data_IF_875533075493
#
_entry.id   IF_875533075493
#
_cell.length_a   1.000
_cell.length_b   1.000
_cell.length_c   1.000
_cell.angle_alpha   90.00
_cell.angle_beta   90.00
_cell.angle_gamma   90.00
#
_symmetry.space_group_name_H-M   'P 1'
#
loop_
_entity.id
_entity.type
_entity.pdbx_description
1 polymer ?
#
# COMPACT_ATOMS: atom_id res chain seq x y z
N UNK A 1 -8.17 -6.66 16.64
CA UNK A 1 -7.15 -5.83 16.14
C UNK A 1 -6.61 -6.98 15.04
N UNK A 2 -6.06 -5.92 13.74
CA UNK A 2 -5.06 -6.49 13.14
C UNK A 2 -4.13 -5.14 12.76
N UNK A 3 -3.85 -5.30 11.62
CA UNK A 3 -2.06 -4.66 11.18
C UNK A 3 -2.16 -4.56 9.94
N UNK A 4 -1.98 -3.69 9.45
CA UNK A 4 -1.46 -2.82 8.31
C UNK A 4 -0.15 -2.26 7.81
N UNK A 5 1.00 -3.31 7.36
CA UNK A 5 2.01 -2.99 6.59
C UNK A 5 1.92 -2.38 5.10
N UNK A 6 2.48 -0.91 5.20
CA UNK A 6 3.09 -0.43 4.06
C UNK A 6 4.60 -0.59 3.52
N UNK A 7 5.01 -0.88 2.75
CA UNK A 7 6.14 -1.30 2.25
C UNK A 7 6.74 -0.69 1.13
N UNK A 8 7.81 -0.45 1.08
CA UNK A 8 8.64 -0.28 -0.21
C UNK A 8 9.41 -1.26 -0.42
N UNK A 9 9.63 -1.82 -1.87
CA UNK A 9 10.30 -2.60 -2.54
C UNK A 9 11.23 -2.50 -2.72
N UNK A 10 13.11 -3.21 -2.76
CA UNK A 10 14.28 -3.58 -3.03
C UNK A 10 14.22 -3.20 -5.07
N UNK A 11 14.78 -2.20 -5.41
CA UNK A 11 14.97 -2.03 -7.01
C UNK A 11 13.91 -1.67 -7.55
N UNK A 12 13.31 -1.73 -8.39
CA UNK A 12 11.78 -0.69 -8.79
C UNK A 12 11.57 -0.32 -7.81
N UNK A 13 10.68 1.07 -7.11
CA UNK A 13 10.44 1.74 -6.28
C UNK A 13 9.32 1.28 -6.51
N UNK A 14 8.41 0.67 -5.92
CA UNK A 14 7.08 -0.16 -5.68
C UNK A 14 6.68 0.15 -4.60
N UNK A 15 5.49 0.34 -4.05
CA UNK A 15 5.13 0.39 -3.00
C UNK A 15 3.52 -0.54 -2.56
N UNK A 16 3.05 -1.28 -1.68
CA UNK A 16 2.84 -2.47 -1.50
C UNK A 16 2.26 -2.64 0.43
N UNK A 17 0.77 -3.12 0.17
CA UNK A 17 0.34 -2.97 1.65
C UNK A 17 0.26 -4.51 1.39
N UNK A 18 0.55 -5.00 3.01
CA UNK A 18 0.47 -6.27 3.99
C UNK A 18 -0.62 -6.09 4.75
N UNK A 19 -1.99 -6.77 4.80
CA UNK A 19 -2.73 -6.85 5.92
C UNK A 19 -2.56 -8.01 6.76
N UNK A 20 -3.01 -7.94 8.14
CA UNK A 20 -2.67 -9.11 8.69
C UNK A 20 -4.03 -8.78 10.11
N UNK A 21 -5.31 -9.43 9.45
CA UNK A 21 -6.45 -9.37 10.25
C UNK A 21 -7.22 -10.96 10.68
N UNK A 22 -7.77 -10.78 11.42
CA UNK A 22 -8.82 -12.11 11.53
C UNK A 22 -8.39 -13.75 11.82
N UNK A 23 -6.91 -13.91 11.30
CA UNK A 23 -5.68 -14.85 11.53
C UNK A 23 -5.50 -14.57 9.69
N UNK A 24 -5.97 -13.94 8.86
CA UNK A 24 -5.60 -13.66 7.63
C UNK A 24 -4.26 -13.40 7.17
N UNK A 25 -3.61 -13.52 6.19
CA UNK A 25 -2.52 -12.70 5.94
C UNK A 25 -2.81 -12.09 4.22
N UNK A 26 -2.45 -11.47 3.91
CA UNK A 26 -3.10 -10.89 2.26
C UNK A 26 -2.27 -10.01 1.75
N UNK A 27 -1.59 -9.75 0.53
CA UNK A 27 -0.24 -9.37 0.05
C UNK A 27 -2.29 -8.46 -1.01
N UNK A 28 -1.44 -6.83 -1.14
CA UNK A 28 -2.62 -6.19 -2.02
C UNK A 28 -1.27 -5.25 -2.53
N UNK A 29 -0.90 -5.52 -4.14
CA UNK A 29 -0.41 -4.28 -5.26
C UNK A 29 -0.98 -3.94 -6.31
N UNK A 30 -1.02 -2.84 -6.94
CA UNK A 30 -1.59 -2.43 -7.94
C UNK A 30 -0.13 -2.28 -9.28
N UNK A 31 -0.59 -3.21 -10.12
CA UNK A 31 0.80 -3.58 -10.74
C UNK A 31 0.11 -3.31 -12.75
N UNK A 32 0.95 -2.66 -13.24
CA UNK A 32 0.57 -3.06 -14.67
C UNK A 32 0.87 -4.64 -15.35
N UNK A 33 -0.32 -4.88 -16.00
CA UNK A 33 -0.36 -6.28 -16.27
C UNK A 33 1.14 -6.36 -17.60
N UNK A 34 1.32 -5.86 -18.21
CA UNK A 34 2.85 -6.10 -18.62
C UNK A 34 3.83 -5.27 -17.76
N UNK A 35 4.82 -6.25 -17.22
CA UNK A 35 5.53 -5.83 -16.19
C UNK A 35 6.56 -4.13 -16.76
N UNK A 36 6.82 -3.62 -16.26
CA UNK A 36 7.73 -2.20 -16.58
C UNK A 36 7.02 -1.32 -17.17
N UNK A 37 5.55 -1.31 -17.97
CA UNK A 37 4.79 -0.52 -18.82
C UNK A 37 4.39 0.60 -17.93
N UNK A 38 5.25 2.10 -17.63
CA UNK A 38 4.02 2.61 -16.99
C UNK A 38 2.68 3.55 -17.09
N UNK A 39 2.15 2.98 -18.37
CA UNK A 39 0.98 3.20 -18.64
C UNK A 39 0.37 1.98 -19.54
N UNK A 40 -0.44 0.98 -18.99
CA UNK A 40 -1.35 -0.08 -19.27
C UNK A 40 -2.49 -0.45 -18.03
N UNK A 41 -3.10 -1.31 -18.71
CA UNK A 41 -4.24 -2.07 -17.98
C UNK A 41 -3.41 -2.50 -16.86
N UNK A 42 -4.56 -2.30 -15.41
CA UNK A 42 -3.76 -2.01 -14.10
C UNK A 42 -4.33 -3.84 -13.50
N UNK A 43 -3.80 -4.46 -12.60
CA UNK A 43 -4.44 -5.46 -11.80
C UNK A 43 -3.99 -5.45 -10.24
N UNK A 44 -5.09 -6.00 -9.57
CA UNK A 44 -3.96 -6.17 -8.13
C UNK A 44 -3.35 -7.73 -8.18
N UNK A 45 -2.07 -7.41 -7.60
CA UNK A 45 -1.08 -8.56 -7.68
C UNK A 45 -1.70 -8.80 -5.58
N UNK A 46 -1.70 -10.22 -5.38
CA UNK A 46 -1.81 -10.93 -3.80
C UNK A 46 -0.63 -11.32 -3.74
N UNK A 47 0.59 -11.75 -4.41
CA UNK A 47 2.03 -12.38 -4.20
C UNK A 47 2.21 -12.09 -3.05
N UNK A 48 3.11 -13.44 -2.52
CA UNK A 48 3.65 -12.86 -1.16
C UNK A 48 5.63 -12.08 -1.70
N UNK A 49 5.55 -10.92 -1.18
CA UNK A 49 6.36 -10.05 -1.52
C UNK A 49 7.93 -9.63 -0.53
N UNK A 50 7.24 -11.16 0.98
CA UNK A 50 8.53 -10.80 1.60
C UNK A 50 10.22 -10.24 1.33
N UNK A 51 10.65 -11.47 -0.08
CA UNK A 51 11.76 -11.34 -0.06
C UNK A 51 12.08 -9.35 -0.89
N UNK A 52 11.48 -9.08 -1.49
CA UNK A 52 11.66 -7.54 -1.62
C UNK A 52 11.56 -6.54 -0.52
N UNK A 53 11.55 -6.62 0.20
CA UNK A 53 11.05 -5.39 1.85
C UNK A 53 12.36 -4.51 1.96
N UNK A 54 12.42 -3.60 1.10
CA UNK A 54 13.56 -2.61 1.51
C UNK A 54 13.22 -1.17 2.74
N UNK A 55 12.05 -0.98 2.83
CA UNK A 55 11.63 -0.32 3.86
C UNK A 55 10.56 -0.85 4.25
N UNK A 56 9.72 -0.87 5.60
CA UNK A 56 8.30 -1.34 5.99
C UNK A 56 7.77 -0.05 7.19
N UNK A 57 6.41 -0.33 7.17
CA UNK A 57 5.95 0.36 8.59
C UNK A 57 4.94 -0.41 8.64
N UNK A 58 4.39 -0.88 10.13
CA UNK A 58 3.38 -1.81 10.56
C UNK A 58 2.65 -0.64 11.36
N UNK A 59 1.24 -0.74 10.97
CA UNK A 59 0.24 0.01 12.15
C UNK A 59 -0.59 -1.06 12.15
N UNK A 60 -1.46 -0.73 13.53
CA UNK A 60 -2.35 -1.43 14.12
C UNK A 60 -3.65 -0.93 14.18
N UNK A 61 -4.46 -1.50 13.40
CA UNK A 61 -5.78 -0.95 12.82
C UNK A 61 -6.91 -1.38 13.32
N UNK A 62 -7.91 -1.24 13.87
CA UNK A 62 -9.17 -2.26 13.77
C UNK A 62 -9.68 -3.14 12.55
N UNK A 63 -9.70 -4.18 12.92
CA UNK A 63 -10.42 -5.44 11.97
C UNK A 63 -10.97 -5.21 10.67
N UNK A 64 -12.08 -3.96 11.37
CA UNK A 64 -13.65 -3.62 10.48
C UNK A 64 -12.89 -2.83 9.69
N UNK A 65 -11.92 -1.90 9.95
CA UNK A 65 -11.05 -0.60 8.73
C UNK A 65 -10.10 -1.36 7.90
N UNK A 66 -9.40 -2.77 8.28
CA UNK A 66 -9.08 -3.32 7.27
C UNK A 66 -9.42 -4.12 6.22
N UNK A 67 -10.67 -4.74 6.84
CA UNK A 67 -11.83 -5.23 6.21
C UNK A 67 -12.73 -4.59 4.73
N UNK A 68 -12.74 -3.04 5.10
CA UNK A 68 -13.67 -2.07 4.40
C UNK A 68 -12.70 -1.56 3.25
N UNK A 69 -11.44 -1.42 3.72
CA UNK A 69 -10.10 -1.01 2.77
C UNK A 69 -10.15 -1.92 1.74
N UNK A 70 -9.81 -3.03 2.28
CA UNK A 70 -9.66 -4.85 0.65
C UNK A 70 -10.94 -4.73 0.24
N UNK A 71 -12.42 -4.14 0.69
CA UNK A 71 -13.37 -3.82 0.05
C UNK A 71 -13.49 -2.93 -1.32
N UNK A 72 -13.22 -1.83 -0.54
CA UNK A 72 -12.36 -0.44 -1.39
C UNK A 72 -11.49 -0.87 -2.69
N UNK A 73 -10.61 -1.71 -2.01
CA UNK A 73 -9.57 -1.77 -3.41
C UNK A 73 -9.82 -2.55 -4.40
N UNK A 74 -11.00 -3.66 -4.16
CA UNK A 74 -11.72 -4.60 -4.81
C UNK A 74 -12.61 -3.59 -5.94
N UNK A 75 -13.13 -2.99 -5.70
CA UNK A 75 -14.07 -1.71 -6.28
C UNK A 75 -13.54 -1.04 -7.16
N UNK A 76 -12.60 -0.21 -6.24
CA UNK A 76 -11.87 1.02 -7.03
C UNK A 76 -11.29 0.89 -7.84
N UNK A 77 -9.92 -0.22 -7.72
CA UNK A 77 -8.77 -0.63 -8.79
C UNK A 77 -9.52 -1.16 -10.10
N UNK A 78 -10.27 -2.13 -9.82
CA UNK A 78 -10.86 -2.83 -11.04
C UNK A 78 -11.06 -2.27 -12.24
N UNK A 79 -10.54 -2.33 -13.22
CA UNK A 79 -10.32 -2.80 -14.72
C UNK A 79 -9.65 -1.05 -14.57
N UNK A 80 -9.15 -0.49 -14.11
CA UNK A 80 -8.16 0.66 -13.70
C UNK A 80 -6.93 0.55 -14.83
N UNK A 81 -6.63 1.69 -15.58
CA UNK A 81 -5.28 1.91 -16.02
C UNK A 81 -3.96 2.21 -14.78
N UNK A 82 -2.80 1.16 -15.04
CA UNK A 82 -2.09 1.86 -14.37
C UNK A 82 -1.09 3.30 -14.56
N UNK A 83 -0.84 4.14 -13.93
CA UNK A 83 -0.31 5.26 -14.64
C UNK A 83 0.57 5.61 -13.58
N UNK A 84 2.16 5.78 -13.67
CA UNK A 84 3.14 6.43 -12.77
C UNK A 84 2.97 7.53 -12.82
N UNK A 85 2.40 8.34 -11.74
CA UNK A 85 2.49 10.04 -11.74
C UNK A 85 1.49 11.00 -12.22
N UNK A 86 0.24 10.20 -13.27
CA UNK A 86 -0.86 11.56 -13.33
C UNK A 86 -2.19 10.11 -13.45
N UNK A 87 -2.20 9.35 -12.92
CA UNK A 87 -3.42 8.10 -12.24
C UNK A 87 -3.00 7.14 -11.39
N UNK A 88 -3.97 6.36 -11.03
CA UNK A 88 -3.52 5.28 -10.46
C UNK A 88 -2.20 4.24 -10.58
N UNK A 89 -1.48 4.38 -9.44
CA UNK A 89 -0.30 3.62 -8.83
C UNK A 89 -0.03 2.75 -8.31
N UNK A 90 1.06 2.27 -7.56
CA UNK A 90 1.44 1.56 -6.40
C UNK A 90 1.14 2.29 -5.09
N UNK A 91 2.07 3.43 -5.26
CA UNK A 91 2.35 4.54 -4.21
C UNK A 91 0.60 5.06 -3.83
N UNK A 92 0.12 4.85 -5.45
CA UNK A 92 -1.74 5.66 -5.09
C UNK A 92 -2.20 4.41 -4.12
N UNK A 93 -2.27 3.56 -4.30
CA UNK A 93 -3.41 2.53 -3.78
C UNK A 93 -2.68 2.58 -2.26
N UNK A 94 -1.74 2.55 -2.20
CA UNK A 94 -0.75 2.99 -0.36
C UNK A 94 -1.64 3.45 -0.10
N UNK A 95 -1.10 4.97 -0.62
CA UNK A 95 -1.85 6.25 0.18
C UNK A 95 -3.63 5.88 0.47
N UNK A 96 -4.32 5.29 -0.57
CA UNK A 96 -5.62 5.55 -0.63
C UNK A 96 -5.84 4.23 0.48
N UNK A 97 -4.97 3.13 0.63
CA UNK A 97 -5.65 2.16 1.55
C UNK A 97 -5.04 2.95 3.28
N UNK A 98 -3.98 3.72 3.47
CA UNK A 98 -3.46 4.34 4.39
C UNK A 98 -5.00 5.43 4.68
N UNK A 99 -5.46 5.71 3.72
CA UNK A 99 -6.35 7.36 4.17
C UNK A 99 -7.75 6.00 4.69
N UNK A 100 -7.62 5.01 3.98
CA UNK A 100 -9.30 4.49 4.33
C UNK A 100 -8.83 3.43 5.50
N UNK A 101 -7.60 3.44 5.81
CA UNK A 101 -7.65 3.04 7.50
C UNK A 101 -7.22 4.25 8.65
N UNK A 102 -7.69 5.20 8.50
CA UNK A 102 -7.82 6.43 9.07
C UNK A 102 -6.29 7.36 9.67
N UNK A 103 -5.06 6.82 8.64
CA UNK A 103 -4.06 7.33 8.72
C UNK A 103 -3.56 8.77 8.36
N UNK A 104 -3.10 9.50 9.12
CA UNK A 104 -3.06 10.94 8.64
C UNK A 104 -1.96 10.87 7.95
N UNK A 105 -2.00 10.88 6.58
CA UNK A 105 -1.18 11.53 5.17
C UNK A 105 -0.08 12.53 5.58
N UNK A 106 0.72 11.89 4.82
CA UNK A 106 1.89 13.21 4.28
C UNK A 106 0.81 14.34 2.80
N UNK A 107 1.50 15.39 2.93
CA UNK A 107 1.16 16.58 1.79
C UNK A 107 1.66 16.00 0.59
N UNK A 108 0.93 16.10 -0.99
CA UNK A 108 0.94 15.49 -1.78
C UNK A 108 2.52 16.26 -2.74
N UNK A 109 3.08 15.69 -3.19
CA UNK A 109 3.26 14.70 -4.24
C UNK A 109 3.69 13.33 -3.73
N UNK A 110 3.36 12.34 -3.58
CA UNK A 110 3.72 11.05 -3.48
C UNK A 110 4.67 10.06 -4.68
N UNK A 111 5.55 10.76 -4.43
CA UNK A 111 6.07 9.82 -5.55
C UNK A 111 7.67 8.95 -5.65
N UNK A 112 7.49 8.54 -4.01
CA UNK A 112 8.82 7.81 -3.55
C UNK A 112 8.47 6.75 -2.51
N UNK A 113 8.37 5.52 -2.77
CA UNK A 113 7.33 4.49 -1.84
C UNK A 113 8.32 4.75 -0.36
N UNK A 114 9.61 4.58 -0.25
CA UNK A 114 10.25 4.94 0.95
C UNK A 114 10.27 5.79 1.50
N UNK A 115 9.66 7.44 0.69
CA UNK A 115 9.46 8.45 1.53
C UNK A 115 8.34 8.41 2.25
N UNK A 116 6.91 7.57 1.37
CA UNK A 116 6.16 7.51 2.14
C UNK A 116 5.76 6.63 3.30
N UNK A 117 6.44 5.60 3.29
CA UNK A 117 6.98 5.09 4.50
C UNK A 117 7.30 5.67 5.94
N UNK A 118 8.10 6.31 5.52
CA UNK A 118 8.91 7.28 6.93
C UNK A 118 8.02 8.30 7.03
N UNK A 119 7.35 9.00 5.87
CA UNK A 119 6.30 9.95 6.61
C UNK A 119 5.18 9.39 7.36
N UNK A 120 4.44 8.66 6.78
CA UNK A 120 3.60 7.89 7.21
C UNK A 120 3.89 7.48 8.65
N UNK A 121 4.89 6.80 9.36
CA UNK A 121 5.51 6.44 10.34
C UNK A 121 5.80 7.84 11.08
N UNK A 122 5.99 8.87 10.62
CA UNK A 122 6.32 10.09 11.47
C UNK A 122 4.97 10.48 12.05
N UNK A 123 4.11 10.73 11.11
CA UNK A 123 2.66 11.51 11.16
C UNK A 123 1.62 10.30 11.96
N UNK A 124 2.19 9.15 11.65
CA UNK A 124 0.97 8.64 13.16
C UNK A 124 1.83 6.97 14.20
N UNK A 125 2.76 8.25 14.70
CA UNK A 125 3.65 7.26 15.70
C UNK A 125 2.81 6.64 17.22
N UNK A 126 1.72 6.77 17.24
CA UNK A 126 0.90 6.07 18.34
C UNK A 126 0.23 4.59 18.11
N UNK A 127 0.36 4.79 16.49
CA UNK A 127 -0.32 3.64 15.78
C UNK A 127 0.98 2.34 15.42
N UNK A 128 2.15 2.88 15.34
CA UNK A 128 3.10 2.64 14.70
C UNK A 128 3.89 1.51 15.17
N UNK A 129 3.63 -0.10 15.29
CA UNK A 129 4.03 -1.38 15.88
C UNK A 129 5.32 -1.70 15.19
N UNK A 130 6.07 -1.17 14.13
CA UNK A 130 7.57 -1.43 13.65
C UNK A 130 7.47 -0.49 12.33
N UNK A 131 9.04 -0.08 12.26
CA UNK A 131 9.37 0.41 11.63
C UNK A 131 10.79 0.20 11.23
N UNK A 132 11.17 0.08 9.63
CA UNK A 132 12.41 -0.41 9.26
C UNK A 132 12.48 0.12 7.63
#
# INVERSE_FOLDING_TARGET
MGYLTIISETGFPHSVCWFEYNSRSEWYAFKPKIPKFPLYPGYIDRSNRTRYIKHLVKFEIYDSDLEQAIDQISSKYRGLIYCIGKGPDCITLSVDVAQWCGLILPPPPHMIPGHLVSNLAKLNPSLVQQHY
#
